data_IF_424589691472
#
_entry.id   IF_424589691472
#
_cell.length_a   1.000
_cell.length_b   1.000
_cell.length_c   1.000
_cell.angle_alpha   90.00
_cell.angle_beta   90.00
_cell.angle_gamma   90.00
#
_symmetry.space_group_name_H-M   'P 1'
#
loop_
_entity.id
_entity.type
_entity.pdbx_description
1 polymer ?
2 non-polymer ?
3 non-polymer ?
4 water ?
#
# COMPACT_ATOMS: atom_id res chain seq x y z
N UNK A 1 8.97 0.79 -9.76
CA UNK A 1 8.69 -0.65 -10.15
C UNK A 1 9.31 -0.95 -11.48
N UNK A 2 10.05 -2.06 -11.57
CA UNK A 2 10.81 -2.39 -12.78
C UNK A 2 10.89 -3.88 -12.95
N UNK A 3 10.78 -4.33 -14.18
CA UNK A 3 10.90 -5.74 -14.53
C UNK A 3 12.23 -6.03 -15.22
N UNK A 4 12.71 -7.25 -15.08
CA UNK A 4 13.78 -7.83 -15.87
C UNK A 4 13.39 -9.23 -16.28
N UNK A 5 13.82 -9.64 -17.46
CA UNK A 5 13.60 -10.99 -17.96
C UNK A 5 14.84 -11.47 -18.66
N UNK A 6 15.14 -12.75 -18.50
CA UNK A 6 16.28 -13.43 -19.12
C UNK A 6 15.72 -14.70 -19.77
N UNK A 7 16.24 -15.01 -20.94
CA UNK A 7 15.70 -16.12 -21.72
C UNK A 7 16.22 -17.43 -21.17
N UNK A 8 15.42 -18.47 -21.36
CA UNK A 8 15.71 -19.85 -20.95
C UNK A 8 15.17 -20.84 -21.99
N UNK A 9 15.83 -22.00 -22.08
CA UNK A 9 15.36 -23.15 -22.86
C UNK A 9 14.59 -22.89 -24.15
N UNK A 10 15.34 -22.66 -25.24
CA UNK A 10 14.76 -22.44 -26.56
C UNK A 10 15.20 -23.44 -27.61
N UNK A 11 15.49 -24.66 -27.18
CA UNK A 11 16.02 -25.67 -28.09
C UNK A 11 14.87 -26.26 -28.90
N UNK A 12 15.19 -26.82 -30.06
CA UNK A 12 14.23 -27.49 -30.89
C UNK A 12 13.97 -28.86 -30.32
N UNK A 13 13.34 -28.91 -29.15
CA UNK A 13 12.94 -30.18 -28.57
C UNK A 13 11.56 -30.00 -27.93
N UNK A 14 10.99 -31.13 -27.49
CA UNK A 14 9.75 -31.09 -26.76
C UNK A 14 10.02 -30.17 -25.55
N UNK A 15 9.03 -29.34 -25.17
CA UNK A 15 9.06 -28.62 -23.90
C UNK A 15 8.32 -29.43 -22.87
N UNK A 16 8.92 -29.64 -21.73
CA UNK A 16 8.27 -30.29 -20.63
C UNK A 16 7.42 -29.32 -19.81
N UNK A 17 6.35 -29.80 -19.21
CA UNK A 17 5.55 -28.98 -18.34
C UNK A 17 6.45 -28.40 -17.27
N UNK A 18 6.33 -27.10 -17.04
CA UNK A 18 7.14 -26.41 -16.08
C UNK A 18 8.47 -25.91 -16.59
N UNK A 19 8.86 -26.25 -17.80
CA UNK A 19 10.14 -25.78 -18.36
C UNK A 19 10.16 -24.28 -18.36
N UNK A 20 11.25 -23.69 -17.91
CA UNK A 20 11.37 -22.25 -17.90
C UNK A 20 11.69 -21.77 -19.31
N UNK A 21 10.83 -20.95 -19.84
CA UNK A 21 11.12 -20.26 -21.06
C UNK A 21 11.69 -18.88 -20.84
N UNK A 22 11.40 -18.28 -19.69
CA UNK A 22 12.07 -17.05 -19.27
C UNK A 22 12.06 -16.99 -17.76
N UNK A 23 13.05 -16.33 -17.19
CA UNK A 23 13.09 -16.07 -15.77
C UNK A 23 13.20 -14.59 -15.54
N UNK A 24 12.41 -14.11 -14.62
CA UNK A 24 12.24 -12.69 -14.38
C UNK A 24 12.41 -12.31 -12.94
N UNK A 25 12.43 -11.00 -12.77
CA UNK A 25 12.35 -10.41 -11.46
C UNK A 25 11.60 -9.11 -11.56
N UNK A 26 11.00 -8.73 -10.45
CA UNK A 26 10.37 -7.45 -10.29
C UNK A 26 11.00 -6.79 -9.06
N UNK A 27 11.36 -5.52 -9.25
CA UNK A 27 12.04 -4.71 -8.25
C UNK A 27 11.19 -3.51 -7.89
N UNK A 28 11.09 -3.23 -6.60
CA UNK A 28 10.33 -2.10 -6.12
C UNK A 28 11.22 -1.16 -5.27
N UNK A 29 11.07 0.17 -5.42
CA UNK A 29 11.87 1.19 -4.71
C UNK A 29 11.19 1.82 -3.50
N UNK A 30 9.90 1.99 -3.59
CA UNK A 30 9.06 2.55 -2.54
C UNK A 30 8.57 1.44 -1.61
N UNK A 31 8.21 1.78 -0.38
CA UNK A 31 7.57 0.91 0.56
C UNK A 31 6.38 0.36 -0.15
N UNK A 32 6.28 -0.94 -0.05
CA UNK A 32 5.26 -1.66 -0.75
C UNK A 32 4.94 -2.86 0.09
N UNK A 33 3.79 -3.47 -0.19
CA UNK A 33 3.34 -4.62 0.56
C UNK A 33 3.40 -5.91 -0.25
N UNK A 34 3.61 -5.81 -1.56
CA UNK A 34 3.65 -7.02 -2.37
C UNK A 34 3.80 -6.65 -3.82
N UNK A 35 3.65 -7.67 -4.65
CA UNK A 35 4.01 -7.64 -6.04
C UNK A 35 2.91 -8.29 -6.86
N UNK A 36 2.85 -7.92 -8.14
CA UNK A 36 1.87 -8.45 -9.09
C UNK A 36 2.56 -8.54 -10.43
N UNK A 37 2.55 -9.70 -11.08
CA UNK A 37 3.10 -9.88 -12.41
C UNK A 37 2.10 -10.58 -13.28
N UNK A 38 2.09 -10.25 -14.55
CA UNK A 38 1.13 -10.84 -15.48
C UNK A 38 1.70 -10.81 -16.87
N UNK A 39 1.00 -11.40 -17.81
CA UNK A 39 1.34 -11.29 -19.22
C UNK A 39 0.26 -10.51 -19.94
N UNK A 40 0.68 -9.66 -20.87
CA UNK A 40 -0.24 -8.92 -21.73
C UNK A 40 -0.51 -9.78 -22.96
N UNK A 41 -1.20 -10.90 -22.71
CA UNK A 41 -1.38 -12.00 -23.65
C UNK A 41 -2.75 -12.59 -23.42
N UNK A 42 -3.22 -13.36 -24.38
CA UNK A 42 -4.50 -14.04 -24.27
C UNK A 42 -4.50 -15.09 -23.16
N UNK A 43 -5.45 -15.00 -22.27
CA UNK A 43 -5.66 -15.99 -21.21
C UNK A 43 -6.47 -17.16 -21.74
N UNK A 44 -6.15 -18.35 -21.28
CA UNK A 44 -6.85 -19.55 -21.73
C UNK A 44 -7.73 -20.09 -20.64
N UNK A 45 -8.90 -20.56 -21.04
CA UNK A 45 -9.72 -21.40 -20.16
C UNK A 45 -10.23 -20.64 -18.92
N UNK A 46 -10.40 -19.33 -19.00
CA UNK A 46 -10.82 -18.56 -17.85
C UNK A 46 -9.79 -18.43 -16.73
N UNK A 47 -8.52 -18.78 -16.99
CA UNK A 47 -7.49 -18.69 -15.98
C UNK A 47 -6.88 -17.30 -15.95
N UNK A 48 -6.48 -16.86 -14.77
CA UNK A 48 -5.80 -15.58 -14.64
C UNK A 48 -4.41 -15.60 -15.25
N UNK A 49 -3.70 -16.71 -15.09
CA UNK A 49 -2.24 -16.77 -15.21
C UNK A 49 -1.74 -17.77 -16.23
N UNK A 50 -2.65 -18.36 -17.02
CA UNK A 50 -2.33 -19.34 -18.04
C UNK A 50 -2.66 -18.69 -19.36
N UNK A 51 -1.69 -18.67 -20.26
CA UNK A 51 -1.73 -17.86 -21.46
C UNK A 51 -1.34 -18.66 -22.67
N UNK A 52 -1.72 -18.19 -23.83
CA UNK A 52 -1.17 -18.65 -25.08
C UNK A 52 -0.51 -17.50 -25.73
N UNK A 53 0.75 -17.68 -26.06
CA UNK A 53 1.51 -16.71 -26.79
C UNK A 53 1.75 -17.15 -28.20
N UNK A 54 2.12 -16.17 -29.02
CA UNK A 54 2.21 -16.37 -30.44
C UNK A 54 3.61 -16.12 -30.97
N UNK A 55 3.91 -16.82 -32.06
CA UNK A 55 5.13 -16.56 -32.80
C UNK A 55 5.12 -15.19 -33.45
N UNK A 56 6.28 -14.74 -33.86
CA UNK A 56 6.46 -13.46 -34.50
C UNK A 56 5.59 -13.31 -35.74
N UNK A 57 5.41 -14.40 -36.47
CA UNK A 57 4.58 -14.37 -37.68
C UNK A 57 3.11 -14.57 -37.43
N UNK A 58 2.72 -14.75 -36.16
CA UNK A 58 1.32 -14.91 -35.85
C UNK A 58 0.69 -16.24 -36.08
N UNK A 59 1.45 -17.22 -36.55
CA UNK A 59 0.85 -18.45 -37.05
C UNK A 59 1.01 -19.67 -36.13
N UNK A 60 1.73 -19.52 -35.02
CA UNK A 60 2.03 -20.62 -34.13
C UNK A 60 1.87 -20.19 -32.69
N UNK A 61 1.49 -21.16 -31.87
CA UNK A 61 1.17 -20.96 -30.45
C UNK A 61 2.10 -21.75 -29.52
N UNK A 62 2.23 -21.22 -28.30
CA UNK A 62 2.88 -21.86 -27.18
C UNK A 62 2.08 -21.52 -25.93
N UNK A 63 1.72 -22.53 -25.13
CA UNK A 63 0.99 -22.30 -23.89
C UNK A 63 1.97 -22.14 -22.75
N UNK A 64 1.80 -21.09 -21.96
CA UNK A 64 2.69 -20.77 -20.85
C UNK A 64 1.89 -20.37 -19.63
N UNK A 65 2.59 -20.30 -18.50
CA UNK A 65 2.04 -19.75 -17.29
C UNK A 65 3.10 -18.92 -16.57
N UNK A 66 2.65 -17.96 -15.77
CA UNK A 66 3.51 -17.24 -14.84
C UNK A 66 3.43 -17.85 -13.47
N UNK A 67 4.57 -18.04 -12.81
CA UNK A 67 4.52 -18.53 -11.43
C UNK A 67 5.88 -18.51 -10.82
N UNK A 68 5.98 -19.26 -9.73
CA UNK A 68 7.22 -19.39 -8.98
C UNK A 68 6.93 -19.40 -7.51
N UNK A 69 7.99 -19.23 -6.73
CA UNK A 69 7.86 -19.32 -5.30
C UNK A 69 6.95 -18.21 -4.78
N UNK A 70 5.94 -18.54 -3.99
CA UNK A 70 5.11 -17.57 -3.33
C UNK A 70 4.06 -16.88 -4.18
N UNK A 71 3.94 -17.26 -5.45
CA UNK A 71 3.02 -16.59 -6.37
C UNK A 71 1.73 -17.34 -6.42
N UNK A 72 0.62 -16.60 -6.32
CA UNK A 72 -0.73 -17.18 -6.37
C UNK A 72 -1.51 -16.52 -7.50
N UNK A 73 -2.28 -17.28 -8.27
CA UNK A 73 -3.15 -16.64 -9.27
C UNK A 73 -4.06 -15.61 -8.64
N UNK A 74 -4.22 -14.49 -9.32
CA UNK A 74 -5.10 -13.46 -8.81
C UNK A 74 -6.55 -13.88 -9.01
N UNK A 75 -7.30 -13.82 -7.93
CA UNK A 75 -8.70 -14.23 -7.90
C UNK A 75 -9.60 -13.09 -8.25
N UNK A 76 -10.82 -13.44 -8.61
CA UNK A 76 -11.89 -12.49 -8.85
C UNK A 76 -11.95 -11.98 -10.26
N UNK A 77 -13.01 -11.24 -10.51
CA UNK A 77 -13.28 -10.75 -11.83
C UNK A 77 -12.12 -9.85 -12.30
N UNK A 78 -11.71 -10.01 -13.55
CA UNK A 78 -10.61 -9.23 -14.09
C UNK A 78 -9.19 -9.61 -13.66
N UNK A 79 -9.03 -10.65 -12.86
CA UNK A 79 -7.73 -11.03 -12.37
C UNK A 79 -6.76 -11.32 -13.48
N UNK A 80 -5.55 -10.87 -13.28
CA UNK A 80 -4.59 -11.32 -14.19
C UNK A 80 -3.27 -11.63 -13.56
N UNK A 81 -2.67 -12.68 -14.07
CA UNK A 81 -1.40 -13.12 -13.56
C UNK A 81 -1.46 -13.58 -12.12
N UNK A 82 -0.37 -13.29 -11.42
CA UNK A 82 -0.10 -13.79 -10.09
C UNK A 82 0.30 -12.66 -9.16
N UNK A 83 0.08 -12.86 -7.87
CA UNK A 83 0.47 -11.93 -6.85
C UNK A 83 1.30 -12.64 -5.78
N UNK A 84 2.07 -11.86 -5.05
CA UNK A 84 2.92 -12.39 -3.98
C UNK A 84 3.11 -11.29 -2.94
N UNK A 85 2.94 -11.59 -1.66
CA UNK A 85 3.17 -10.59 -0.63
C UNK A 85 4.66 -10.42 -0.35
N UNK A 86 5.03 -9.24 0.13
CA UNK A 86 6.35 -9.00 0.65
C UNK A 86 6.78 -7.58 0.52
N UNK A 87 7.61 -7.17 1.46
CA UNK A 87 8.13 -5.82 1.52
C UNK A 87 9.54 -5.72 1.00
N UNK A 88 10.15 -6.84 0.63
CA UNK A 88 11.53 -6.83 0.18
C UNK A 88 11.68 -6.20 -1.20
N UNK A 89 12.90 -5.87 -1.56
CA UNK A 89 13.17 -5.11 -2.76
C UNK A 89 12.85 -5.82 -4.05
N UNK A 90 13.09 -7.11 -4.11
CA UNK A 90 12.91 -7.85 -5.34
C UNK A 90 12.43 -9.23 -5.07
N UNK A 91 11.65 -9.77 -6.01
CA UNK A 91 11.29 -11.19 -6.05
C UNK A 91 11.41 -11.69 -7.49
N UNK A 92 11.54 -12.99 -7.62
CA UNK A 92 11.75 -13.66 -8.88
C UNK A 92 10.49 -14.42 -9.28
N UNK A 93 10.27 -14.53 -10.58
CA UNK A 93 9.19 -15.33 -11.14
C UNK A 93 9.67 -15.94 -12.43
N UNK A 94 8.94 -16.94 -12.91
CA UNK A 94 9.25 -17.60 -14.17
C UNK A 94 8.06 -17.60 -15.09
N UNK A 95 8.35 -17.63 -16.39
CA UNK A 95 7.37 -17.94 -17.45
C UNK A 95 7.71 -19.35 -17.88
N UNK A 96 6.76 -20.27 -17.73
CA UNK A 96 6.99 -21.69 -17.89
C UNK A 96 6.07 -22.27 -18.93
N UNK A 97 6.54 -23.26 -19.66
CA UNK A 97 5.68 -24.05 -20.53
C UNK A 97 4.58 -24.68 -19.70
N UNK A 98 3.35 -24.58 -20.18
CA UNK A 98 2.19 -25.07 -19.46
C UNK A 98 1.65 -26.33 -20.13
N UNK A 99 2.10 -27.46 -19.63
CA UNK A 99 1.90 -28.76 -20.22
C UNK A 99 3.02 -29.10 -21.21
N UNK A 100 3.32 -30.40 -21.33
CA UNK A 100 4.30 -30.83 -22.31
C UNK A 100 3.80 -30.47 -23.70
N UNK A 101 4.68 -29.93 -24.54
CA UNK A 101 4.30 -29.45 -25.87
C UNK A 101 5.42 -29.65 -26.88
N UNK A 102 5.01 -29.87 -28.11
CA UNK A 102 5.88 -29.68 -29.29
C UNK A 102 5.38 -28.44 -30.00
N UNK A 103 6.25 -27.46 -30.19
CA UNK A 103 5.87 -26.21 -30.84
C UNK A 103 6.67 -26.03 -32.12
N UNK A 104 6.17 -25.14 -32.97
CA UNK A 104 6.85 -24.86 -34.23
C UNK A 104 8.09 -24.04 -34.01
N UNK A 105 9.11 -24.29 -34.82
CA UNK A 105 10.29 -23.43 -34.80
C UNK A 105 9.89 -22.00 -35.10
N UNK A 106 10.55 -21.08 -34.43
CA UNK A 106 10.35 -19.69 -34.70
C UNK A 106 10.69 -18.84 -33.51
N UNK A 107 10.48 -17.55 -33.70
CA UNK A 107 10.66 -16.58 -32.66
C UNK A 107 9.31 -16.35 -32.03
N UNK A 108 9.23 -16.47 -30.72
CA UNK A 108 8.00 -16.26 -29.99
C UNK A 108 8.20 -14.99 -29.21
N UNK A 109 7.17 -14.18 -29.19
CA UNK A 109 7.30 -12.82 -28.69
C UNK A 109 6.16 -12.60 -27.79
N UNK A 110 6.44 -12.20 -26.52
CA UNK A 110 5.40 -11.91 -25.58
C UNK A 110 5.77 -10.75 -24.69
N UNK A 111 4.76 -10.31 -23.96
CA UNK A 111 4.81 -9.13 -23.15
C UNK A 111 4.46 -9.41 -21.70
N UNK A 112 5.33 -8.96 -20.80
CA UNK A 112 5.14 -9.13 -19.38
C UNK A 112 4.92 -7.78 -18.75
N UNK A 113 3.95 -7.71 -17.84
CA UNK A 113 3.66 -6.55 -17.05
C UNK A 113 3.85 -6.85 -15.59
N UNK A 114 3.95 -5.78 -14.80
CA UNK A 114 4.08 -5.96 -13.38
C UNK A 114 3.84 -4.69 -12.61
N UNK A 115 3.70 -4.83 -11.30
CA UNK A 115 3.46 -3.71 -10.42
C UNK A 115 3.89 -4.04 -9.03
N UNK A 116 4.21 -2.98 -8.29
CA UNK A 116 4.41 -3.05 -6.85
C UNK A 116 3.16 -2.52 -6.16
N UNK A 117 2.71 -3.17 -5.10
CA UNK A 117 1.51 -2.75 -4.38
C UNK A 117 1.94 -1.74 -3.32
N UNK A 118 1.60 -0.48 -3.56
CA UNK A 118 2.11 0.61 -2.74
C UNK A 118 0.93 1.24 -1.97
N UNK A 119 1.04 1.37 -0.65
CA UNK A 119 0.00 2.07 0.11
C UNK A 119 -0.07 3.52 -0.37
N UNK A 120 -1.26 3.97 -0.65
CA UNK A 120 -1.55 5.34 -0.95
C UNK A 120 -2.63 5.80 -0.01
N UNK A 121 -2.80 7.10 0.07
CA UNK A 121 -3.68 7.69 1.04
C UNK A 121 -4.80 8.44 0.38
N UNK A 122 -6.03 8.29 0.91
CA UNK A 122 -7.19 9.05 0.50
C UNK A 122 -7.57 9.95 1.67
N UNK A 123 -7.38 11.25 1.51
CA UNK A 123 -7.47 12.17 2.63
C UNK A 123 -8.89 12.58 2.94
N UNK A 124 -9.17 12.71 4.22
CA UNK A 124 -10.37 13.37 4.73
C UNK A 124 -10.21 14.89 4.65
N UNK A 125 -11.33 15.60 4.65
CA UNK A 125 -11.32 17.04 4.87
C UNK A 125 -10.71 17.34 6.22
N UNK A 126 -9.72 18.23 6.26
CA UNK A 126 -9.12 18.62 7.54
C UNK A 126 -10.17 19.28 8.39
N UNK A 127 -10.09 19.04 9.69
CA UNK A 127 -11.07 19.50 10.64
C UNK A 127 -10.37 20.42 11.65
N UNK A 128 -10.82 21.67 11.69
CA UNK A 128 -10.34 22.65 12.68
C UNK A 128 -11.27 22.57 13.87
N UNK A 129 -10.80 21.95 14.93
CA UNK A 129 -11.56 21.72 16.13
C UNK A 129 -11.24 22.79 17.16
N UNK A 130 -12.24 23.55 17.57
CA UNK A 130 -12.07 24.54 18.63
C UNK A 130 -12.45 23.87 19.95
N UNK A 131 -11.44 23.66 20.79
CA UNK A 131 -11.64 23.01 22.09
C UNK A 131 -11.77 24.02 23.21
N UNK A 132 -12.87 23.93 23.95
CA UNK A 132 -13.08 24.80 25.10
C UNK A 132 -12.60 24.10 26.36
N UNK A 133 -11.46 24.54 26.88
CA UNK A 133 -10.93 24.05 28.14
C UNK A 133 -11.51 24.97 29.23
N UNK A 134 -12.32 24.42 30.12
CA UNK A 134 -12.96 25.25 31.16
C UNK A 134 -13.59 24.40 32.24
N UNK B 1 -13.31 9.18 3.00
CA UNK B 1 -12.53 9.36 4.28
C UNK B 1 -13.15 10.54 5.01
N UNK B 2 -13.50 10.38 6.29
CA UNK B 2 -14.19 11.42 7.01
C UNK B 2 -13.75 11.43 8.47
N UNK B 3 -13.58 12.61 9.05
CA UNK B 3 -13.19 12.81 10.46
C UNK B 3 -14.30 13.42 11.27
N UNK B 4 -14.39 13.02 12.50
CA UNK B 4 -15.22 13.66 13.49
C UNK B 4 -14.45 13.74 14.78
N UNK B 5 -14.67 14.79 15.54
CA UNK B 5 -14.00 15.00 16.81
C UNK B 5 -14.97 15.50 17.83
N UNK B 6 -14.78 15.12 19.08
CA UNK B 6 -15.56 15.61 20.19
C UNK B 6 -14.62 15.91 21.34
N UNK B 7 -14.78 17.08 21.92
CA UNK B 7 -14.00 17.43 23.09
C UNK B 7 -14.34 16.52 24.27
N UNK B 8 -13.38 16.38 25.15
CA UNK B 8 -13.47 15.58 26.36
C UNK B 8 -13.05 16.47 27.53
N UNK B 9 -13.71 16.29 28.67
CA UNK B 9 -13.58 17.16 29.82
C UNK B 9 -12.74 16.50 30.87
N UNK B 10 -12.54 17.21 31.98
CA UNK B 10 -11.71 16.75 33.09
C UNK B 10 -12.05 17.50 34.37
N UNK B 11 -11.29 17.26 35.43
CA UNK B 11 -11.62 17.84 36.74
C UNK B 11 -10.75 19.03 37.12
N UNK B 12 -10.20 19.72 36.12
CA UNK B 12 -9.58 21.01 36.38
C UNK B 12 -8.59 21.54 35.41
N UNK B 13 -7.77 22.46 35.92
CA UNK B 13 -6.84 23.13 35.05
C UNK B 13 -5.57 22.35 34.84
N UNK B 14 -5.25 21.41 35.71
CA UNK B 14 -4.12 20.54 35.49
C UNK B 14 -4.53 19.39 34.57
N UNK B 15 -3.87 19.31 33.44
CA UNK B 15 -4.06 18.21 32.52
C UNK B 15 -2.86 17.31 32.71
N UNK B 16 -3.06 16.16 33.35
CA UNK B 16 -1.98 15.20 33.51
C UNK B 16 -1.65 14.56 32.19
N UNK B 17 -0.42 14.09 32.05
CA UNK B 17 -0.04 13.39 30.86
C UNK B 17 -1.05 12.32 30.52
N UNK B 18 -1.45 12.25 29.26
CA UNK B 18 -2.38 11.25 28.80
C UNK B 18 -3.85 11.65 28.94
N UNK B 19 -4.17 12.74 29.63
CA UNK B 19 -5.56 13.13 29.81
C UNK B 19 -6.15 13.44 28.46
N UNK B 20 -7.36 12.98 28.21
CA UNK B 20 -7.99 13.25 26.93
C UNK B 20 -8.43 14.69 26.85
N UNK B 21 -8.12 15.30 25.75
CA UNK B 21 -8.69 16.57 25.34
C UNK B 21 -9.78 16.39 24.31
N UNK B 22 -9.66 15.37 23.47
CA UNK B 22 -10.70 15.09 22.49
C UNK B 22 -10.59 13.64 22.07
N UNK B 23 -11.68 13.09 21.59
CA UNK B 23 -11.72 11.80 20.96
C UNK B 23 -12.34 11.95 19.60
N UNK B 24 -11.72 11.31 18.61
CA UNK B 24 -12.22 11.36 17.26
C UNK B 24 -12.44 10.01 16.68
N UNK B 25 -13.05 10.02 15.53
CA UNK B 25 -13.05 8.83 14.71
C UNK B 25 -12.82 9.18 13.27
N UNK B 26 -12.22 8.22 12.59
CA UNK B 26 -12.00 8.27 11.18
C UNK B 26 -12.76 7.13 10.54
N UNK B 27 -13.50 7.48 9.50
CA UNK B 27 -14.41 6.59 8.79
C UNK B 27 -13.89 6.41 7.38
N UNK B 28 -13.76 5.16 6.96
CA UNK B 28 -13.25 4.79 5.64
C UNK B 28 -14.20 3.80 5.02
N UNK B 29 -15.03 4.25 4.09
CA UNK B 29 -15.99 3.35 3.44
C UNK B 29 -15.39 2.53 2.30
N UNK B 30 -14.47 3.11 1.53
CA UNK B 30 -13.82 2.35 0.48
C UNK B 30 -12.91 1.28 1.09
N UNK B 31 -12.77 0.16 0.39
CA UNK B 31 -11.83 -0.88 0.76
C UNK B 31 -10.47 -0.24 1.10
N UNK B 32 -9.95 -0.59 2.26
CA UNK B 32 -8.70 0.01 2.73
C UNK B 32 -8.00 -0.99 3.65
N UNK B 33 -6.72 -0.76 3.91
CA UNK B 33 -5.93 -1.60 4.77
C UNK B 33 -5.60 -0.97 6.06
N UNK B 34 -5.83 0.33 6.24
CA UNK B 34 -5.53 0.95 7.51
C UNK B 34 -5.89 2.41 7.47
N UNK B 35 -5.44 3.10 8.52
CA UNK B 35 -5.83 4.45 8.84
C UNK B 35 -4.62 5.27 9.23
N UNK B 36 -4.71 6.57 9.04
CA UNK B 36 -3.62 7.50 9.36
C UNK B 36 -4.27 8.79 9.86
N UNK B 37 -3.85 9.27 11.04
CA UNK B 37 -4.38 10.51 11.60
C UNK B 37 -3.21 11.34 12.06
N UNK B 38 -3.30 12.65 11.93
CA UNK B 38 -2.24 13.57 12.28
C UNK B 38 -2.83 14.92 12.61
N UNK B 39 -1.98 15.86 12.99
CA UNK B 39 -2.40 17.25 13.13
C UNK B 39 -1.63 18.12 12.15
N UNK B 40 -2.30 19.13 11.61
CA UNK B 40 -1.66 20.17 10.82
C UNK B 40 -1.22 21.30 11.74
N UNK B 41 -0.32 20.96 12.63
CA UNK B 41 0.14 21.80 13.72
C UNK B 41 1.63 21.62 13.88
N UNK B 42 2.23 22.52 14.66
CA UNK B 42 3.65 22.44 14.91
C UNK B 42 3.98 21.18 15.68
N UNK B 43 4.97 20.45 15.16
CA UNK B 43 5.51 19.26 15.78
C UNK B 43 6.54 19.57 16.85
N UNK B 44 6.56 18.75 17.89
CA UNK B 44 7.44 18.90 19.03
C UNK B 44 8.56 17.85 18.98
N UNK B 45 9.80 18.32 19.11
CA UNK B 45 10.98 17.49 19.35
C UNK B 45 11.24 16.48 18.24
N UNK B 46 10.82 16.81 17.03
CA UNK B 46 11.02 15.90 15.92
C UNK B 46 10.23 14.61 16.00
N UNK B 47 9.15 14.58 16.78
CA UNK B 47 8.37 13.37 16.95
C UNK B 47 7.07 13.49 16.21
N UNK B 48 6.72 12.48 15.43
CA UNK B 48 5.60 12.52 14.50
C UNK B 48 4.28 12.83 15.20
N UNK B 49 4.10 12.30 16.41
CA UNK B 49 2.81 12.28 17.07
C UNK B 49 2.61 13.43 18.06
N UNK B 50 3.63 14.27 18.29
CA UNK B 50 3.65 15.27 19.35
C UNK B 50 3.51 16.67 18.76
N UNK B 51 2.59 17.44 19.29
CA UNK B 51 2.23 18.74 18.73
C UNK B 51 2.07 19.79 19.82
N UNK B 52 2.08 21.05 19.40
CA UNK B 52 1.75 22.17 20.26
C UNK B 52 0.79 23.07 19.54
N UNK B 53 -0.23 23.49 20.28
CA UNK B 53 -1.27 24.27 19.74
C UNK B 53 -1.48 25.50 20.61
N UNK B 54 -2.26 26.39 20.02
CA UNK B 54 -2.42 27.75 20.50
C UNK B 54 -3.82 28.02 21.06
N UNK B 55 -3.87 28.84 22.15
CA UNK B 55 -5.13 29.44 22.62
C UNK B 55 -5.52 30.60 21.73
N UNK B 56 -6.82 30.89 21.71
CA UNK B 56 -7.34 32.04 21.02
C UNK B 56 -6.77 33.38 21.55
N UNK B 57 -6.86 33.59 22.87
CA UNK B 57 -6.37 34.80 23.57
C UNK B 57 -5.56 34.35 24.78
N UNK B 58 -4.74 35.24 25.31
CA UNK B 58 -3.99 34.96 26.52
C UNK B 58 -2.62 34.32 26.29
N UNK B 59 -2.28 34.03 25.04
CA UNK B 59 -0.95 33.53 24.68
C UNK B 59 -0.59 32.32 25.52
N UNK B 60 -1.45 31.32 25.44
CA UNK B 60 -1.25 30.08 26.14
C UNK B 60 -0.98 29.00 25.08
N UNK B 61 -0.16 28.03 25.45
CA UNK B 61 0.12 26.88 24.63
C UNK B 61 -0.43 25.64 25.31
N UNK B 62 -0.78 24.65 24.48
CA UNK B 62 -1.20 23.37 24.92
C UNK B 62 -0.45 22.32 24.11
N UNK B 63 0.25 21.42 24.80
CA UNK B 63 1.01 20.35 24.13
C UNK B 63 0.18 19.08 24.15
N UNK B 64 -0.01 18.47 22.97
CA UNK B 64 -0.86 17.30 22.83
C UNK B 64 -0.17 16.26 21.97
N UNK B 65 -0.66 15.03 22.05
CA UNK B 65 -0.23 13.98 21.14
C UNK B 65 -1.45 13.25 20.64
N UNK B 66 -1.33 12.69 19.44
CA UNK B 66 -2.35 11.83 18.87
C UNK B 66 -2.03 10.40 19.20
N UNK B 67 -3.01 9.61 19.53
CA UNK B 67 -2.77 8.22 19.83
C UNK B 67 -3.98 7.48 20.28
N UNK B 68 -3.78 6.46 21.04
CA UNK B 68 -4.86 5.60 21.52
C UNK B 68 -4.54 4.18 21.18
N UNK B 69 -5.40 3.28 21.65
CA UNK B 69 -5.17 1.89 21.40
C UNK B 69 -5.06 1.62 19.90
N UNK B 70 -4.05 0.83 19.56
CA UNK B 70 -3.78 0.38 18.20
C UNK B 70 -3.00 1.34 17.29
N UNK B 71 -2.72 2.55 17.77
CA UNK B 71 -2.04 3.57 16.96
C UNK B 71 -0.57 3.58 17.28
N UNK B 72 0.26 3.73 16.24
CA UNK B 72 1.71 3.85 16.38
C UNK B 72 2.21 5.07 15.65
N UNK B 73 3.17 5.79 16.22
CA UNK B 73 3.75 6.92 15.49
C UNK B 73 4.29 6.51 14.15
N UNK B 74 4.09 7.34 13.15
CA UNK B 74 4.55 7.05 11.81
C UNK B 74 6.06 7.27 11.74
N UNK B 75 6.75 6.29 11.21
CA UNK B 75 8.20 6.30 11.11
C UNK B 75 8.57 6.95 9.79
N UNK B 76 9.80 7.46 9.72
CA UNK B 76 10.37 7.97 8.50
C UNK B 76 10.40 9.48 8.42
N UNK B 77 11.26 9.96 7.52
CA UNK B 77 11.35 11.36 7.23
C UNK B 77 10.00 11.91 6.76
N UNK B 78 9.62 12.99 7.40
CA UNK B 78 8.33 13.63 7.14
C UNK B 78 7.12 12.92 7.72
N UNK B 79 7.32 11.91 8.55
CA UNK B 79 6.19 11.21 9.16
C UNK B 79 5.29 12.13 9.98
N UNK B 80 4.00 11.92 9.84
CA UNK B 80 3.00 12.75 10.50
C UNK B 80 2.08 11.88 11.32
N UNK B 81 1.93 12.17 12.60
CA UNK B 81 0.92 11.52 13.38
C UNK B 81 1.17 10.03 13.57
N UNK B 82 0.06 9.29 13.51
CA UNK B 82 -0.02 7.89 13.87
C UNK B 82 -0.77 7.11 12.82
N UNK B 83 -0.46 5.82 12.75
CA UNK B 83 -1.15 4.90 11.86
C UNK B 83 -1.65 3.67 12.61
N UNK B 84 -2.61 3.01 11.99
CA UNK B 84 -3.24 1.84 12.59
C UNK B 84 -3.73 0.95 11.45
N UNK B 85 -3.35 -0.31 11.45
CA UNK B 85 -3.85 -1.22 10.41
C UNK B 85 -5.30 -1.62 10.70
N UNK B 86 -6.04 -1.91 9.64
CA UNK B 86 -7.37 -2.48 9.76
C UNK B 86 -8.23 -2.20 8.56
N UNK B 87 -9.15 -3.12 8.31
CA UNK B 87 -10.05 -3.03 7.18
C UNK B 87 -11.46 -2.61 7.57
N UNK B 88 -11.68 -2.40 8.87
CA UNK B 88 -13.01 -2.06 9.38
C UNK B 88 -13.40 -0.62 9.00
N UNK B 89 -14.67 -0.31 9.11
CA UNK B 89 -15.19 0.94 8.65
C UNK B 89 -14.69 2.15 9.42
N UNK B 90 -14.55 2.02 10.74
CA UNK B 90 -14.14 3.18 11.52
C UNK B 90 -13.34 2.76 12.73
N UNK B 91 -12.45 3.66 13.12
CA UNK B 91 -11.68 3.51 14.34
C UNK B 91 -11.65 4.84 15.07
N UNK B 92 -11.46 4.75 16.38
CA UNK B 92 -11.34 5.89 17.25
C UNK B 92 -9.89 6.22 17.54
N UNK B 93 -9.63 7.49 17.83
CA UNK B 93 -8.31 7.95 18.27
C UNK B 93 -8.52 9.03 19.30
N UNK B 94 -7.49 9.27 20.11
CA UNK B 94 -7.52 10.29 21.13
C UNK B 94 -6.50 11.40 20.83
N UNK B 95 -6.85 12.60 21.26
CA UNK B 95 -5.92 13.72 21.38
C UNK B 95 -5.72 13.92 22.87
N UNK B 96 -4.50 13.75 23.35
CA UNK B 96 -4.20 13.69 24.77
C UNK B 96 -3.19 14.75 25.15
N UNK B 97 -3.27 15.22 26.37
CA UNK B 97 -2.23 16.07 26.92
C UNK B 97 -0.89 15.33 26.88
N UNK B 98 0.13 16.02 26.37
CA UNK B 98 1.46 15.46 26.21
C UNK B 98 2.36 16.11 27.24
N UNK B 99 2.55 15.43 28.35
CA UNK B 99 3.18 15.96 29.55
C UNK B 99 2.19 16.63 30.48
N UNK B 100 2.45 16.54 31.78
CA UNK B 100 1.64 17.23 32.76
C UNK B 100 1.72 18.74 32.48
N UNK B 101 0.57 19.41 32.49
CA UNK B 101 0.48 20.84 32.17
C UNK B 101 -0.58 21.49 32.99
N UNK B 102 -0.41 22.77 33.27
CA UNK B 102 -1.42 23.64 33.88
C UNK B 102 -1.88 24.61 32.84
N UNK B 103 -3.13 24.45 32.40
CA UNK B 103 -3.63 25.09 31.20
C UNK B 103 -4.74 26.07 31.58
N UNK B 104 -4.57 27.33 31.21
CA UNK B 104 -5.55 28.36 31.48
C UNK B 104 -6.83 28.07 30.73
N UNK B 105 -7.98 28.27 31.35
CA UNK B 105 -9.24 28.17 30.60
C UNK B 105 -9.19 29.03 29.34
N UNK B 106 -9.75 28.51 28.27
CA UNK B 106 -9.75 29.19 27.01
C UNK B 106 -10.13 28.28 25.89
N UNK B 107 -10.11 28.84 24.69
CA UNK B 107 -10.33 28.09 23.47
C UNK B 107 -9.00 27.76 22.81
N UNK B 108 -8.80 26.50 22.52
CA UNK B 108 -7.56 26.02 21.90
C UNK B 108 -7.92 25.32 20.61
N UNK B 109 -7.32 25.75 19.53
CA UNK B 109 -7.72 25.28 18.25
C UNK B 109 -6.67 24.41 17.69
N UNK B 110 -7.10 23.36 17.02
CA UNK B 110 -6.17 22.48 16.33
C UNK B 110 -6.75 21.80 15.12
N UNK B 111 -5.94 21.71 14.09
CA UNK B 111 -6.37 21.15 12.87
C UNK B 111 -5.96 19.67 12.85
N UNK B 112 -6.93 18.78 12.63
CA UNK B 112 -6.69 17.35 12.51
C UNK B 112 -6.85 16.94 11.05
N UNK B 113 -5.90 16.16 10.59
CA UNK B 113 -5.93 15.50 9.31
C UNK B 113 -6.08 14.02 9.44
N UNK B 114 -6.56 13.39 8.39
CA UNK B 114 -6.70 11.95 8.38
C UNK B 114 -6.77 11.41 6.99
N UNK B 115 -6.54 10.12 6.88
CA UNK B 115 -6.60 9.43 5.62
C UNK B 115 -6.90 7.97 5.83
N UNK B 116 -7.50 7.40 4.83
CA UNK B 116 -7.64 5.96 4.64
C UNK B 116 -6.50 5.46 3.77
N UNK B 117 -5.90 4.35 4.16
CA UNK B 117 -4.79 3.77 3.43
C UNK B 117 -5.34 2.73 2.48
N UNK B 118 -5.14 2.96 1.19
CA UNK B 118 -5.74 2.18 0.13
C UNK B 118 -4.58 1.69 -0.79
N UNK B 119 -4.38 0.38 -0.88
CA UNK B 119 -3.32 -0.13 -1.76
C UNK B 119 -3.58 0.31 -3.24
N UNK B 120 -2.54 0.75 -3.96
CA UNK B 120 -2.68 0.95 -5.40
C UNK B 120 -1.48 0.31 -6.06
N UNK B 121 -1.69 -0.13 -7.27
CA UNK B 121 -0.60 -0.72 -8.02
C UNK B 121 0.21 0.33 -8.72
N UNK B 122 1.51 0.30 -8.49
CA UNK B 122 2.47 1.16 -9.13
C UNK B 122 3.12 0.36 -10.25
N UNK B 123 2.84 0.75 -11.49
CA UNK B 123 3.12 -0.08 -12.63
C UNK B 123 4.57 0.05 -13.06
N UNK B 124 5.15 -1.08 -13.41
CA UNK B 124 6.38 -1.14 -14.14
C UNK B 124 6.11 -0.90 -15.63
N UNK B 125 7.10 -0.40 -16.34
CA UNK B 125 7.06 -0.44 -17.80
C UNK B 125 7.01 -1.89 -18.25
N UNK B 126 6.14 -2.20 -19.18
CA UNK B 126 6.04 -3.57 -19.67
C UNK B 126 7.30 -3.94 -20.43
N UNK B 127 7.60 -5.22 -20.46
CA UNK B 127 8.74 -5.76 -21.20
C UNK B 127 8.29 -6.69 -22.29
N UNK B 128 8.77 -6.43 -23.49
CA UNK B 128 8.73 -7.42 -24.56
C UNK B 128 9.92 -8.36 -24.42
N UNK B 129 9.65 -9.64 -24.63
CA UNK B 129 10.65 -10.69 -24.63
C UNK B 129 10.49 -11.48 -25.90
N UNK B 130 11.62 -11.80 -26.51
CA UNK B 130 11.70 -12.67 -27.68
C UNK B 130 12.35 -14.05 -27.30
N UNK B 131 11.56 -15.16 -27.43
CA UNK B 131 11.91 -16.57 -27.14
C UNK B 131 12.20 -17.18 -28.53
N UNK B 132 13.42 -17.57 -28.82
CA UNK B 132 13.69 -18.27 -30.07
C UNK B 132 13.70 -19.77 -29.81
N UNK B 133 12.85 -20.50 -30.53
CA UNK B 133 12.73 -21.96 -30.45
C UNK B 133 13.14 -22.53 -31.80
N UNK B 134 14.08 -23.46 -31.82
CA UNK B 134 14.45 -24.07 -33.10
C UNK B 134 13.68 -25.35 -33.37
#
# INVERSE_FOLDING_TARGET
>A
AELHLESRGGSGTQLRDGAKVATGRIICREAHTGFHVWMNERQVDGRAERYVVQSKDGRHELRVRTGGDGWSPVKGEGGKGVSRPGQEEQVFFDVMADGNQDIAPGEYRFSVGGACVVPQEKLAAALEHHHHHH
>B
AELHLESRGGSGTQLRDGAKVATGRIICREAHTGFHVWMNERQVDGRAERYVVQSKDGRHELRVRTGGDGWSPVKGEGGKGVSRPGQEEQVFFDVMADGNQDIAPGEYRFSVGGACVVPQEKLAAALEHHHHHH
#
